data_IF_612642310625
#
_entry.id   IF_612642310625
#
_cell.length_a   1.000
_cell.length_b   1.000
_cell.length_c   1.000
_cell.angle_alpha   90.00
_cell.angle_beta   90.00
_cell.angle_gamma   90.00
#
_symmetry.space_group_name_H-M   'P 1'
#
loop_
_entity.id
_entity.type
_entity.pdbx_description
1 polymer ?
#
# COMPACT_ATOMS: atom_id res chain seq x y z
N UNK A 1 -10.49 12.82 -22.46
CA UNK A 1 -10.30 13.17 -20.90
C UNK A 1 -11.55 12.34 -20.39
N UNK A 2 -11.56 10.99 -20.23
CA UNK A 2 -13.05 9.91 -19.69
C UNK A 2 -13.68 11.02 -19.06
N UNK A 3 -15.18 10.61 -19.37
CA UNK A 3 -16.56 11.20 -18.56
C UNK A 3 -16.25 12.01 -16.97
N UNK A 4 -15.57 10.44 -16.32
CA UNK A 4 -15.95 9.92 -14.95
C UNK A 4 -14.99 11.16 -14.93
N UNK A 5 -13.62 11.45 -15.00
CA UNK A 5 -12.60 12.56 -14.48
C UNK A 5 -12.97 13.96 -14.28
N UNK A 6 -13.05 14.34 -13.31
CA UNK A 6 -13.13 15.70 -13.04
C UNK A 6 -11.67 16.50 -12.52
N UNK A 7 -11.17 17.12 -13.21
CA UNK A 7 -10.02 17.64 -13.05
C UNK A 7 -10.18 18.88 -11.72
N UNK A 8 -9.08 18.92 -10.88
CA UNK A 8 -9.15 19.98 -10.25
C UNK A 8 -7.84 21.09 -10.25
N UNK A 9 -6.99 20.58 -11.05
CA UNK A 9 -5.81 21.83 -11.27
C UNK A 9 -5.92 21.02 -13.12
N UNK A 10 -4.89 22.03 -13.68
CA UNK A 10 -4.78 21.94 -14.90
C UNK A 10 -3.85 20.48 -15.21
N UNK A 11 -4.19 19.56 -16.24
CA UNK A 11 -3.16 18.39 -16.50
C UNK A 11 -2.96 18.76 -17.79
N UNK A 12 -1.26 18.71 -17.51
CA UNK A 12 -0.66 18.84 -18.39
C UNK A 12 0.87 17.72 -18.45
N UNK A 13 1.12 17.99 -19.06
CA UNK A 13 2.99 16.70 -19.03
C UNK A 13 3.80 17.61 -18.02
N UNK A 14 4.38 16.47 -17.11
CA UNK A 14 4.90 16.54 -15.96
C UNK A 14 6.43 15.63 -16.24
N UNK A 15 7.11 16.11 -15.29
CA UNK A 15 8.58 15.62 -15.01
C UNK A 15 8.95 14.31 -14.70
N UNK A 16 9.22 13.55 -15.94
CA UNK A 16 9.37 12.08 -15.42
C UNK A 16 8.14 11.56 -14.39
N UNK A 17 6.85 11.49 -14.83
CA UNK A 17 6.07 11.60 -13.49
C UNK A 17 6.01 9.75 -12.89
N UNK A 18 5.63 9.70 -11.56
CA UNK A 18 5.62 8.73 -10.92
C UNK A 18 3.86 8.32 -10.63
N UNK A 19 3.35 7.53 -11.18
CA UNK A 19 1.98 7.71 -10.27
C UNK A 19 2.45 6.22 -9.40
N UNK A 20 2.55 6.57 -7.84
CA UNK A 20 2.03 6.11 -6.36
C UNK A 20 0.83 5.39 -6.46
N UNK A 21 0.01 4.27 -6.02
CA UNK A 21 -1.47 4.07 -6.15
C UNK A 21 -1.78 3.67 -5.30
N UNK A 22 -2.93 3.46 -3.93
CA UNK A 22 -3.24 2.60 -2.66
C UNK A 22 -5.00 2.81 -3.40
N UNK A 23 -5.49 1.45 -2.64
CA UNK A 23 -6.44 1.53 -3.03
C UNK A 23 -7.54 0.10 -1.71
N UNK A 24 -7.88 1.15 -0.98
CA UNK A 24 -8.86 0.16 0.34
C UNK A 24 -9.50 -0.64 0.06
N UNK A 25 -9.86 -1.49 0.55
CA UNK A 25 -10.71 -2.63 0.91
C UNK A 25 -10.17 -4.05 0.49
N UNK A 26 -10.27 -4.83 -0.49
CA UNK A 26 -9.95 -6.36 -0.60
C UNK A 26 -8.46 -6.17 -0.37
N UNK A 27 -8.01 -4.85 -1.25
CA UNK A 27 -6.23 -5.32 -1.54
C UNK A 27 -5.36 -4.16 -0.41
N UNK A 28 -6.21 -3.61 0.30
CA UNK A 28 -5.96 -2.94 1.74
C UNK A 28 -6.55 -3.09 3.13
N UNK A 29 -6.61 -4.69 3.66
CA UNK A 29 -7.34 -5.00 4.24
C UNK A 29 -7.52 -4.52 5.79
N UNK A 30 -6.36 -3.95 6.29
CA UNK A 30 -6.08 -2.63 7.48
C UNK A 30 -6.55 -1.37 7.04
N UNK A 31 -6.83 -1.29 5.57
CA UNK A 31 -6.14 0.58 5.41
C UNK A 31 -4.91 0.77 5.44
N UNK A 32 -3.85 -0.05 5.78
CA UNK A 32 -2.54 0.92 5.97
C UNK A 32 -1.34 1.25 4.93
N UNK A 33 -2.09 0.75 3.57
CA UNK A 33 -1.76 1.16 2.49
C UNK A 33 -2.13 2.63 1.92
N UNK A 34 -2.88 3.04 2.12
CA UNK A 34 -4.00 3.52 1.85
C UNK A 34 -3.75 4.88 2.49
N UNK A 35 -3.71 4.55 4.06
CA UNK A 35 -2.79 5.38 5.13
C UNK A 35 -1.72 6.01 4.69
N UNK A 36 -0.59 5.09 4.14
CA UNK A 36 0.88 5.74 4.00
C UNK A 36 0.37 6.77 2.73
N UNK A 37 -0.32 6.44 1.39
CA UNK A 37 -0.53 7.59 0.27
C UNK A 37 -0.85 9.10 1.01
N UNK A 38 -1.92 8.36 2.10
CA UNK A 38 -2.99 9.56 2.48
C UNK A 38 -1.37 10.32 3.48
N UNK A 39 -0.76 10.06 4.13
CA UNK A 39 0.15 10.60 4.90
C UNK A 39 0.90 10.93 3.91
N UNK A 40 1.25 10.56 3.02
CA UNK A 40 2.57 11.10 1.86
C UNK A 40 1.48 12.18 0.92
N UNK A 41 0.29 12.33 1.03
CA UNK A 41 0.03 13.33 0.68
C UNK A 41 -0.58 14.90 1.39
N UNK A 42 -0.02 14.67 3.01
CA UNK A 42 0.03 15.28 3.75
C UNK A 42 1.54 15.95 4.06
N UNK A 43 2.46 15.27 4.04
CA UNK A 43 3.32 15.09 4.37
C UNK A 43 4.34 15.71 3.34
N UNK A 44 4.08 15.79 1.95
CA UNK A 44 4.59 16.67 0.56
C UNK A 44 3.46 17.22 -0.09
N UNK A 45 2.64 18.21 1.06
CA UNK A 45 2.04 19.40 0.59
C UNK A 45 1.49 18.53 -0.59
N UNK A 46 0.66 17.92 -0.63
CA UNK A 46 0.31 17.11 -2.37
C UNK A 46 -0.86 17.94 -2.33
N UNK A 47 -0.95 18.52 -3.97
CA UNK A 47 -2.63 19.51 -3.96
C UNK A 47 -2.83 18.18 -5.11
N UNK A 48 -4.71 18.77 -4.68
CA UNK A 48 -5.66 17.33 -5.64
C UNK A 48 -5.57 18.08 -6.88
N UNK A 49 -5.43 16.90 -8.01
CA UNK A 49 -4.80 17.00 -9.46
C UNK A 49 -6.14 16.68 -9.93
N UNK A 50 -7.08 15.81 -9.88
CA UNK A 50 -7.99 14.84 -10.16
C UNK A 50 -8.50 13.96 -9.74
N UNK A 51 -10.30 14.18 -9.80
CA UNK A 51 -10.98 13.17 -8.83
C UNK A 51 -11.53 12.24 -10.14
N UNK A 52 -11.97 11.19 -9.57
CA UNK A 52 -12.79 10.13 -10.28
C UNK A 52 -14.12 9.90 -9.40
N UNK A 53 -15.54 10.48 -10.25
CA UNK A 53 -16.54 10.70 -9.80
C UNK A 53 -17.00 8.85 -9.03
N UNK A 54 -17.71 8.51 -8.52
CA UNK A 54 -17.93 7.63 -7.59
C UNK A 54 -19.03 7.08 -8.09
N UNK A 55 -20.11 7.65 -8.94
CA UNK A 55 -21.35 7.27 -9.48
C UNK A 55 -21.31 6.15 -10.68
N UNK A 56 -20.77 5.77 -10.91
CA UNK A 56 -20.30 5.09 -12.43
C UNK A 56 -19.50 3.52 -11.63
N UNK A 57 -19.03 3.98 -10.41
CA UNK A 57 -18.48 2.69 -10.10
C UNK A 57 -18.71 2.13 -8.73
N UNK A 58 -18.95 2.83 -7.97
CA UNK A 58 -19.94 2.62 -6.09
C UNK A 58 -20.98 1.98 -6.36
N UNK A 59 -21.46 0.60 -5.60
CA UNK A 59 -22.56 0.40 -5.24
C UNK A 59 -22.39 0.89 -3.86
N UNK A 60 -23.17 2.12 -3.47
CA UNK A 60 -23.88 3.19 -2.20
C UNK A 60 -24.56 2.30 -1.36
N UNK A 61 -24.99 1.18 -1.72
CA UNK A 61 -25.79 0.47 -1.00
C UNK A 61 -24.47 -0.15 -0.18
N UNK A 62 -23.55 -0.77 -0.42
CA UNK A 62 -22.44 -1.72 0.12
C UNK A 62 -21.71 -0.57 0.77
N UNK A 63 -21.14 0.51 0.23
CA UNK A 63 -20.53 1.81 0.68
C UNK A 63 -21.05 3.00 0.66
N UNK A 64 -22.34 3.00 1.82
CA UNK A 64 -22.87 4.63 2.40
C UNK A 64 -21.67 5.71 2.33
N UNK A 65 -21.98 6.71 1.74
CA UNK A 65 -21.95 7.76 2.15
C UNK A 65 -22.20 8.60 3.28
N UNK A 66 -20.68 9.53 4.11
CA UNK A 66 -21.03 9.60 5.62
C UNK A 66 -21.40 11.00 5.25
N UNK A 67 -22.03 11.19 6.24
CA UNK A 67 -22.72 13.07 6.92
C UNK A 67 -21.30 13.14 8.07
N UNK A 68 -20.62 14.36 7.80
CA UNK A 68 -19.99 14.85 8.26
C UNK A 68 -20.10 16.71 8.48
N UNK A 69 -19.86 16.82 9.75
CA UNK A 69 -20.19 18.63 10.25
C UNK A 69 -18.41 19.41 9.95
N UNK A 70 -19.09 20.18 9.15
CA UNK A 70 -17.51 20.85 8.78
C UNK A 70 -18.15 22.34 8.78
N UNK A 71 -17.20 23.50 10.17
CA UNK A 71 -17.30 24.57 9.91
C UNK A 71 -19.30 24.76 10.58
N UNK A 72 -19.52 23.49 11.22
CA UNK A 72 -21.30 23.96 11.61
C UNK A 72 -21.80 23.53 10.43
N UNK A 73 -21.69 23.47 9.21
CA UNK A 73 -22.15 22.89 8.02
C UNK A 73 -22.58 21.25 7.63
N UNK A 74 -23.55 20.78 7.23
CA UNK A 74 -23.98 19.42 7.16
C UNK A 74 -22.88 19.15 5.66
N UNK A 75 -22.07 18.13 5.54
CA UNK A 75 -20.94 17.68 4.37
C UNK A 75 -21.49 16.72 4.49
N UNK A 76 -21.48 15.78 2.73
CA UNK A 76 -21.52 14.58 2.33
C UNK A 76 -19.71 14.26 1.77
N UNK A 77 -19.48 13.28 2.39
CA UNK A 77 -18.40 12.54 2.57
C UNK A 77 -18.73 11.48 1.68
N UNK A 78 -18.37 11.01 0.02
CA UNK A 78 -18.63 10.10 -0.97
C UNK A 78 -17.35 9.19 -0.42
N UNK A 79 -17.63 7.81 -1.03
CA UNK A 79 -16.17 7.28 -1.43
C UNK A 79 -15.83 7.72 -2.71
N UNK A 80 -14.27 8.24 -3.16
CA UNK A 80 -13.98 9.08 -3.84
C UNK A 80 -12.30 8.47 -3.87
N UNK A 81 -11.85 8.62 -5.06
CA UNK A 81 -10.70 8.29 -5.85
C UNK A 81 -10.15 9.31 -5.86
N UNK A 82 -9.25 10.25 -5.18
CA UNK A 82 -8.35 11.21 -6.08
C UNK A 82 -6.95 11.14 -6.16
N UNK A 83 -6.21 11.63 -6.83
CA UNK A 83 -5.05 12.01 -7.34
C UNK A 83 -4.69 13.45 -7.22
N UNK A 84 -3.43 13.27 -6.46
CA UNK A 84 -2.79 14.56 -6.07
C UNK A 84 -2.01 14.45 -6.65
N UNK A 85 -0.69 16.08 -6.99
CA UNK A 85 0.21 16.07 -7.48
C UNK A 85 1.42 16.43 -6.62
N UNK A 86 2.39 16.04 -6.32
CA UNK A 86 3.61 16.21 -5.44
C UNK A 86 4.92 16.43 -5.82
N UNK A 87 5.44 17.22 -5.63
CA UNK A 87 6.72 17.72 -5.96
C UNK A 87 8.26 17.65 -4.43
N UNK A 88 8.04 16.48 -3.90
CA UNK A 88 8.96 16.27 -2.69
C UNK A 88 10.40 16.64 -3.11
N UNK A 89 11.08 18.05 -1.51
CA UNK A 89 12.20 18.08 -1.87
C UNK A 89 13.22 17.00 -2.11
N UNK A 90 14.49 17.14 -2.90
CA UNK A 90 15.12 15.69 -3.18
C UNK A 90 14.61 14.86 -4.56
N UNK A 91 13.01 14.95 -4.74
CA UNK A 91 12.83 14.35 -5.97
C UNK A 91 12.99 14.87 -7.47
N UNK A 92 13.78 13.79 -8.44
CA UNK A 92 13.96 14.11 -9.66
C UNK A 92 12.62 14.03 -10.13
N UNK A 93 11.77 13.66 -10.05
CA UNK A 93 10.74 13.67 -10.69
C UNK A 93 9.33 14.22 -10.28
N UNK A 94 7.99 14.62 -10.72
CA UNK A 94 7.12 14.59 -9.87
C UNK A 94 6.08 13.34 -9.71
N UNK A 95 5.49 13.32 -8.70
CA UNK A 95 4.85 12.39 -7.98
C UNK A 95 3.40 12.35 -8.19
N UNK A 96 2.45 11.71 -8.83
CA UNK A 96 0.93 11.66 -8.73
C UNK A 96 0.89 10.65 -7.44
N UNK A 97 0.08 10.71 -6.45
CA UNK A 97 -0.32 10.43 -5.77
C UNK A 97 -1.91 10.28 -5.50
N UNK A 98 -2.13 8.75 -5.73
CA UNK A 98 -3.36 8.10 -5.88
C UNK A 98 -3.90 7.55 -4.33
N UNK A 99 -4.87 7.65 -3.90
CA UNK A 99 -6.04 7.51 -3.22
C UNK A 99 -6.92 7.53 -3.15
N UNK A 100 -7.88 5.90 -2.92
CA UNK A 100 -9.02 5.88 -2.77
C UNK A 100 -9.73 4.47 -1.98
N UNK A 101 -11.04 4.34 -2.76
CA UNK A 101 -11.38 2.77 -2.07
C UNK A 101 -11.36 2.20 -3.42
N UNK A 102 -11.48 0.46 -3.49
CA UNK A 102 -11.86 -0.25 -4.72
C UNK A 102 -12.96 0.52 -4.83
N UNK A 103 -13.20 0.50 -6.10
CA UNK A 103 -14.58 0.08 -6.85
C UNK A 103 -15.10 -0.90 -6.84
N UNK A 104 -16.94 -0.84 -6.94
CA UNK A 104 -17.34 -2.17 -6.98
C UNK A 104 -17.93 -2.85 -8.20
N UNK A 105 -17.80 -1.88 -9.46
CA UNK A 105 -18.72 -1.59 -10.85
C UNK A 105 -17.53 -1.50 -12.08
N UNK A 106 -17.63 -2.09 -12.69
CA UNK A 106 -17.03 -1.31 -14.02
C UNK A 106 -15.26 -0.93 -13.99
N UNK A 107 -14.97 -1.70 -13.66
CA UNK A 107 -13.32 -2.19 -12.99
C UNK A 107 -12.15 -1.44 -14.39
N UNK A 108 -12.50 -2.71 -15.82
CA UNK A 108 -12.18 -1.70 -16.78
C UNK A 108 -12.07 -0.23 -17.01
N UNK A 109 -13.26 -0.03 -17.30
CA UNK A 109 -13.64 1.33 -17.33
C UNK A 109 -12.85 2.28 -16.28
N UNK A 110 -12.75 1.85 -15.32
CA UNK A 110 -12.03 2.50 -13.92
C UNK A 110 -11.01 2.78 -13.77
N UNK A 111 -9.99 1.78 -14.65
CA UNK A 111 -8.68 1.69 -15.01
C UNK A 111 -8.21 2.47 -16.17
N UNK A 112 -9.20 2.35 -17.35
CA UNK A 112 -8.73 3.80 -18.35
C UNK A 112 -9.06 5.05 -17.78
N UNK A 113 -9.85 5.03 -17.05
CA UNK A 113 -9.83 6.40 -16.51
C UNK A 113 -8.52 6.77 -15.50
N UNK A 114 -7.84 6.15 -15.01
CA UNK A 114 -7.02 6.27 -14.28
C UNK A 114 -5.74 6.30 -15.25
N UNK A 115 -5.71 5.37 -16.02
CA UNK A 115 -4.42 5.50 -17.43
C UNK A 115 -4.44 7.09 -18.45
N UNK A 116 -6.29 7.06 -18.35
CA UNK A 116 -5.97 8.80 -19.33
C UNK A 116 -5.39 10.04 -18.44
N UNK A 117 -5.68 9.91 -16.84
CA UNK A 117 -5.25 11.10 -16.34
C UNK A 117 -3.21 10.89 -16.16
N UNK A 118 -2.79 9.40 -16.22
CA UNK A 118 -1.36 9.43 -16.38
C UNK A 118 -1.12 9.53 -17.34
N UNK A 119 -1.73 9.10 -18.65
CA UNK A 119 -1.05 9.29 -20.22
C UNK A 119 -1.23 10.60 -20.66
N UNK A 120 -2.00 11.73 -19.87
CA UNK A 120 -1.82 12.96 -20.34
C UNK A 120 -0.79 13.80 -19.38
N UNK A 121 -0.44 13.05 -18.29
CA UNK A 121 0.85 14.09 -17.63
C UNK A 121 1.86 13.25 -18.29
N UNK A 122 2.06 12.22 -19.26
CA UNK A 122 2.99 11.44 -19.55
C UNK A 122 3.64 10.70 -18.67
N UNK A 123 3.04 9.92 -17.54
CA UNK A 123 3.39 8.74 -16.65
C UNK A 123 3.37 7.59 -17.82
N UNK A 124 4.55 6.58 -17.57
CA UNK A 124 4.58 5.40 -18.29
C UNK A 124 5.22 4.28 -16.92
N UNK A 125 5.51 5.20 -15.61
CA UNK A 125 5.53 4.55 -14.69
C UNK A 125 4.84 4.34 -13.26
N UNK A 126 4.52 3.14 -12.89
CA UNK A 126 3.56 3.36 -11.52
C UNK A 126 4.35 2.04 -10.46
N UNK A 127 3.85 2.59 -9.46
CA UNK A 127 3.67 1.48 -8.25
C UNK A 127 2.57 2.17 -7.43
N UNK A 128 1.98 0.40 -7.38
CA UNK A 128 0.92 0.33 -6.08
C UNK A 128 1.36 -0.41 -4.78
N UNK A 129 0.45 0.32 -3.75
CA UNK A 129 0.58 -0.23 -2.65
C UNK A 129 -0.46 -1.08 -2.11
N UNK A 130 -0.19 -2.14 -1.35
CA UNK A 130 -1.14 -2.81 -0.87
C UNK A 130 -1.22 -3.57 0.59
N UNK A 131 -2.10 -4.29 1.30
CA UNK A 131 -1.40 -4.54 2.18
C UNK A 131 -2.72 -6.38 2.68
N UNK A 132 -1.66 -7.11 2.63
CA UNK A 132 -2.67 -8.85 2.76
C UNK A 132 -2.45 -9.37 4.64
N UNK A 133 -3.13 -9.87 4.58
CA UNK A 133 -2.91 -10.56 6.11
C UNK A 133 -2.22 -12.17 5.83
N UNK A 134 -1.53 -12.03 7.02
CA UNK A 134 -0.16 -13.41 7.00
C UNK A 134 -0.06 -13.07 8.33
N UNK A 135 0.32 -14.85 8.74
CA UNK A 135 1.01 -15.33 9.29
C UNK A 135 2.06 -14.66 9.99
N UNK A 136 2.16 -13.43 10.48
CA UNK A 136 3.25 -12.71 10.92
C UNK A 136 3.30 -11.80 12.25
N UNK A 137 4.60 -11.53 13.24
CA UNK A 137 3.95 -11.29 14.75
C UNK A 137 4.03 -9.56 14.26
N UNK A 138 3.45 -8.86 15.18
CA UNK A 138 3.31 -7.67 15.01
C UNK A 138 4.12 -7.00 15.43
N UNK A 139 5.29 -7.57 16.82
CA UNK A 139 6.45 -7.66 17.37
C UNK A 139 7.73 -7.82 16.80
N UNK A 140 7.56 -7.71 15.41
CA UNK A 140 8.80 -7.76 14.30
C UNK A 140 8.90 -6.80 13.00
N UNK A 141 9.99 -6.58 12.59
CA UNK A 141 9.69 -5.48 11.57
C UNK A 141 8.54 -6.60 10.70
N UNK A 142 7.87 -5.51 9.85
CA UNK A 142 7.10 -6.08 8.15
C UNK A 142 7.15 -6.50 7.21
N UNK A 143 7.12 -7.89 6.62
CA UNK A 143 7.48 -7.79 5.54
C UNK A 143 7.24 -7.73 4.51
N UNK A 144 7.82 -6.83 3.23
CA UNK A 144 7.31 -6.34 2.52
C UNK A 144 7.45 -6.90 0.97
N UNK A 145 7.05 -7.39 0.56
CA UNK A 145 6.95 -7.89 -1.24
C UNK A 145 6.91 -7.35 -1.97
N UNK A 146 7.93 -7.77 -3.53
CA UNK A 146 7.63 -6.56 -4.82
C UNK A 146 7.13 -7.59 -5.38
N UNK A 147 6.45 -7.00 -6.38
CA UNK A 147 6.32 -7.72 -7.37
C UNK A 147 6.00 -6.91 -8.92
N UNK A 148 7.07 -6.99 -9.42
CA UNK A 148 7.69 -5.92 -10.91
C UNK A 148 7.41 -6.86 -12.46
N UNK A 149 7.13 -5.62 -13.01
CA UNK A 149 7.43 -5.53 -15.02
C UNK A 149 8.91 -5.65 -14.96
N UNK A 150 9.76 -5.32 -14.37
CA UNK A 150 10.76 -4.74 -14.64
C UNK A 150 11.50 -5.22 -13.39
N UNK A 151 13.08 -5.37 -13.91
CA UNK A 151 14.60 -5.58 -13.05
C UNK A 151 14.74 -3.57 -12.27
N UNK A 152 14.91 -2.86 -12.98
CA UNK A 152 14.89 -1.28 -12.40
C UNK A 152 14.07 -1.54 -11.13
N UNK A 153 12.73 -1.90 -10.80
CA UNK A 153 12.43 -1.82 -9.64
C UNK A 153 12.93 -2.57 -7.99
N UNK A 154 13.35 -3.53 -8.11
CA UNK A 154 14.61 -4.43 -7.34
C UNK A 154 15.22 -3.78 -7.27
N UNK A 155 16.63 -3.22 -8.09
CA UNK A 155 17.41 -2.24 -7.75
C UNK A 155 16.60 -1.16 -6.63
N UNK A 156 15.68 -0.42 -7.53
CA UNK A 156 14.87 1.01 -6.66
C UNK A 156 14.70 0.76 -5.70
N UNK A 157 14.05 -0.60 -5.29
CA UNK A 157 13.58 -0.74 -3.68
C UNK A 157 14.56 -1.62 -2.98
N UNK A 158 15.60 -2.28 -3.46
CA UNK A 158 16.19 -3.24 -3.01
C UNK A 158 15.72 -4.63 -2.65
N UNK A 159 14.50 -4.97 -3.23
CA UNK A 159 13.60 -6.37 -3.61
C UNK A 159 13.75 -7.28 -4.34
N UNK A 160 13.90 -8.15 -3.83
CA UNK A 160 13.62 -9.29 -5.10
C UNK A 160 11.97 -9.20 -5.56
N UNK A 161 11.71 -9.56 -6.86
CA UNK A 161 10.51 -9.55 -7.23
C UNK A 161 10.56 -11.05 -7.93
N UNK A 162 9.76 -12.48 -7.61
CA UNK A 162 10.04 -13.80 -7.96
C UNK A 162 9.04 -13.80 -8.67
N UNK A 163 9.13 -14.32 -9.78
CA UNK A 163 8.42 -14.96 -10.56
C UNK A 163 6.84 -15.24 -9.95
N UNK A 164 5.80 -14.74 -9.86
CA UNK A 164 4.63 -15.20 -9.10
C UNK A 164 4.06 -16.12 -10.18
N UNK A 165 3.47 -17.54 -9.48
CA UNK A 165 2.85 -18.52 -10.38
C UNK A 165 1.33 -18.51 -9.93
N UNK A 166 1.31 -17.59 -8.92
CA UNK A 166 -0.36 -17.63 -8.71
C UNK A 166 -1.29 -17.25 -9.44
N UNK A 167 -2.40 -18.13 -9.37
CA UNK A 167 -3.80 -17.88 -9.81
C UNK A 167 -4.93 -17.88 -8.79
N UNK A 168 -5.63 -16.92 -8.93
CA UNK A 168 -6.92 -16.60 -8.11
C UNK A 168 -7.88 -15.87 -8.66
N UNK A 169 -8.24 -15.39 -7.22
CA UNK A 169 -9.52 -14.21 -7.46
C UNK A 169 -8.33 -12.74 -7.15
N UNK A 170 -8.43 -11.88 -7.94
CA UNK A 170 -7.40 -10.44 -7.70
C UNK A 170 -8.37 -9.27 -7.76
N UNK A 171 -7.92 -8.17 -6.92
CA UNK A 171 -8.37 -7.32 -6.49
C UNK A 171 -8.08 -5.83 -7.89
N UNK A 172 -8.54 -4.46 -7.41
CA UNK A 172 -8.65 -3.64 -8.45
C UNK A 172 -6.83 -3.16 -9.00
N UNK A 173 -5.93 -3.12 -8.08
CA UNK A 173 -4.64 -3.25 -8.15
C UNK A 173 -3.81 -4.46 -9.28
N UNK A 174 -4.65 -5.83 -9.15
CA UNK A 174 -4.24 -6.48 -10.20
C UNK A 174 -4.89 -6.62 -11.23
N UNK A 175 -6.01 -5.82 -11.21
CA UNK A 175 -6.58 -5.18 -12.91
C UNK A 175 -5.46 -4.70 -13.53
N UNK A 176 -5.26 -3.57 -12.63
CA UNK A 176 -4.95 -1.95 -13.23
C UNK A 176 -3.40 -1.84 -13.91
N UNK A 177 -3.04 -2.93 -12.90
CA UNK A 177 -1.15 -3.60 -13.23
C UNK A 177 -1.31 -4.45 -14.98
N UNK A 178 -2.46 -5.18 -14.25
CA UNK A 178 -2.25 -5.66 -15.93
C UNK A 178 -2.74 -5.17 -17.00
N UNK A 179 -3.35 -4.17 -17.01
CA UNK A 179 -3.52 -3.44 -18.41
C UNK A 179 -2.84 -2.80 -18.22
N UNK A 180 -1.57 -1.67 -17.44
CA UNK A 180 -0.63 -0.73 -17.43
C UNK A 180 0.52 -1.76 -18.81
N UNK A 181 0.95 -3.03 -17.86
CA UNK A 181 1.56 -3.99 -18.61
C UNK A 181 1.11 -3.80 -20.19
N UNK A 182 -0.22 -4.45 -20.45
CA UNK A 182 -0.61 -4.61 -21.63
C UNK A 182 -0.65 -3.10 -22.75
N UNK A 183 -0.07 -2.28 -21.45
CA UNK A 183 0.14 -0.44 -22.87
C UNK A 183 1.57 -0.64 -22.61
N UNK A 184 2.47 -1.56 -22.39
CA UNK A 184 3.46 -1.10 -21.93
C UNK A 184 4.37 -0.45 -21.34
N UNK A 185 3.85 -0.17 -19.89
CA UNK A 185 4.13 0.50 -18.78
C UNK A 185 5.14 0.18 -17.91
N UNK A 186 5.78 0.28 -17.70
CA UNK A 186 6.67 -0.18 -15.94
C UNK A 186 5.78 0.09 -14.90
N UNK A 187 5.30 -1.01 -14.57
CA UNK A 187 5.10 -1.06 -13.11
C UNK A 187 5.58 -1.98 -12.01
N UNK A 188 5.16 -1.57 -10.54
CA UNK A 188 5.77 -2.52 -9.90
C UNK A 188 4.46 -2.85 -8.39
N UNK A 189 4.13 -3.79 -7.52
CA UNK A 189 3.32 -3.71 -6.76
C UNK A 189 4.48 -3.75 -5.27
N UNK A 190 4.11 -3.19 -4.04
CA UNK A 190 4.32 -3.68 -2.80
C UNK A 190 3.40 -3.97 -2.12
N UNK A 191 3.59 -5.13 -1.57
CA UNK A 191 2.37 -5.80 -0.46
C UNK A 191 3.04 -5.65 0.39
N UNK A 192 2.75 -5.84 1.73
CA UNK A 192 3.13 -5.49 3.03
C UNK A 192 2.02 -6.43 3.43
N UNK A 193 3.11 -7.45 4.76
CA UNK A 193 2.74 -8.46 4.99
C UNK A 193 1.66 -8.00 6.51
N UNK A 194 0.51 -7.77 6.35
CA UNK A 194 -0.17 -7.57 7.67
C UNK A 194 -0.29 -8.65 8.70
N UNK A 195 -0.18 -8.81 10.35
CA UNK A 195 -0.45 -9.55 11.24
C UNK A 195 -2.14 -10.30 11.21
N UNK A 196 -2.67 -11.26 10.85
CA UNK A 196 -3.73 -11.55 10.64
C UNK A 196 -4.90 -11.40 11.62
N UNK A 197 -3.98 -11.54 12.31
CA UNK A 197 -5.41 -11.51 14.24
C UNK A 197 -5.26 -10.03 14.37
N UNK A 198 -4.40 -9.04 13.87
CA UNK A 198 -4.79 -7.83 13.82
C UNK A 198 -5.77 -7.03 13.36
N UNK A 199 -7.21 -6.52 13.59
CA UNK A 199 -8.29 -6.31 12.66
C UNK A 199 -8.25 -4.78 13.58
N UNK A 200 -7.36 -3.71 14.46
CA UNK A 200 -7.50 -3.13 14.99
C UNK A 200 -7.02 -1.81 14.34
N UNK A 201 -7.81 -0.78 13.06
CA UNK A 201 -7.39 0.07 12.52
C UNK A 201 -6.43 0.20 11.33
N UNK A 202 -5.88 1.04 10.61
CA UNK A 202 -4.53 1.13 9.90
C UNK A 202 -3.54 0.95 10.32
N UNK A 203 -2.55 -0.41 10.71
CA UNK A 203 -1.36 -0.50 11.18
C UNK A 203 -0.38 0.57 10.54
N UNK A 204 0.13 1.45 11.62
CA UNK A 204 0.91 2.49 11.17
C UNK A 204 2.38 2.09 10.82
N UNK A 205 2.69 0.74 11.30
CA UNK A 205 3.92 0.43 11.30
C UNK A 205 3.69 0.10 9.84
N UNK A 206 3.22 -0.60 9.05
CA UNK A 206 2.87 -0.77 7.58
C UNK A 206 3.30 0.62 6.68
N UNK A 207 2.37 1.67 7.10
CA UNK A 207 2.78 3.06 6.59
C UNK A 207 4.08 3.43 6.89
N UNK A 208 4.46 3.69 7.84
CA UNK A 208 6.07 3.58 8.18
C UNK A 208 6.88 3.07 7.29
N UNK A 209 7.00 1.42 7.32
CA UNK A 209 7.79 1.34 6.34
C UNK A 209 7.65 1.47 4.80
N UNK A 210 6.47 1.52 4.48
CA UNK A 210 6.29 1.83 3.11
C UNK A 210 6.95 3.24 2.90
N UNK A 211 6.56 4.13 3.93
CA UNK A 211 6.84 5.69 3.74
C UNK A 211 8.95 5.46 3.52
N UNK A 212 9.53 4.93 4.48
CA UNK A 212 11.10 4.52 4.42
C UNK A 212 11.18 3.87 3.23
N UNK A 213 10.81 2.82 2.62
CA UNK A 213 11.08 2.23 1.12
C UNK A 213 11.02 3.65 0.25
N UNK A 214 10.03 4.33 0.04
CA UNK A 214 9.74 5.15 -0.93
C UNK A 214 10.28 6.38 -0.89
N UNK A 215 10.91 6.78 0.40
CA UNK A 215 11.93 7.81 0.52
C UNK A 215 13.26 7.58 0.49
N UNK A 216 13.78 6.39 0.76
CA UNK A 216 15.03 5.29 0.10
C UNK A 216 15.21 5.45 -1.63
N UNK A 217 13.98 4.82 -2.36
CA UNK A 217 13.93 4.80 -3.77
C UNK A 217 13.74 6.01 -4.74
N UNK A 218 13.02 6.85 -3.70
CA UNK A 218 12.94 8.28 -4.67
C UNK A 218 14.03 9.38 -3.97
N UNK A 219 14.92 9.28 -3.20
CA UNK A 219 16.07 9.90 -2.81
C UNK A 219 15.26 11.47 -1.96
N UNK A 220 14.14 11.15 -1.37
CA UNK A 220 13.20 11.96 -0.54
C UNK A 220 13.40 11.67 0.56
N UNK A 221 13.08 13.09 1.58
CA UNK A 221 12.81 12.47 3.00
C UNK A 221 11.63 12.85 3.41
N UNK A 222 10.96 12.13 4.38
CA UNK A 222 9.99 12.55 4.73
C UNK A 222 9.77 12.35 6.42
N UNK A 223 9.35 13.41 7.16
CA UNK A 223 8.91 13.21 8.61
C UNK A 223 8.64 12.11 8.52
N UNK A 224 8.63 11.43 9.98
CA UNK A 224 7.67 10.03 10.26
C UNK A 224 7.49 10.79 11.78
N UNK A 225 7.51 11.66 12.51
CA UNK A 225 7.02 12.05 13.54
C UNK A 225 5.89 11.51 14.04
N UNK A 226 5.23 12.30 13.82
CA UNK A 226 3.53 12.19 13.52
C UNK A 226 2.74 10.43 13.41
N UNK A 227 3.58 9.57 12.51
CA UNK A 227 3.48 8.02 12.23
C UNK A 227 4.01 7.53 13.53
N UNK A 228 4.97 7.68 13.90
CA UNK A 228 6.02 7.55 15.53
C UNK A 228 4.65 7.49 16.47
N UNK A 229 4.00 8.34 16.73
CA UNK A 229 2.83 8.70 17.97
C UNK A 229 2.03 7.72 17.81
N UNK A 230 1.68 7.67 16.29
CA UNK A 230 0.53 6.61 15.74
C UNK A 230 0.68 5.13 16.21
N UNK A 231 2.13 5.26 16.17
CA UNK A 231 3.18 3.58 16.41
C UNK A 231 2.91 3.10 18.02
N UNK A 232 3.21 4.51 18.08
CA UNK A 232 3.13 3.61 20.06
C UNK A 232 1.90 3.51 20.61
N UNK A 233 0.64 4.31 20.26
CA UNK A 233 -0.32 4.66 20.55
C UNK A 233 -1.03 3.26 19.63
N UNK A 234 -1.05 2.20 18.67
CA UNK A 234 -1.07 1.27 18.57
C UNK A 234 -0.09 -0.29 18.99
N UNK A 235 0.79 0.73 19.19
CA UNK A 235 1.55 -0.46 19.99
C UNK A 235 0.95 -1.09 21.37
N UNK A 236 0.86 -0.12 22.12
CA UNK A 236 -0.18 -0.40 23.64
C UNK A 236 -1.68 -0.63 23.37
N UNK A 237 -2.26 -0.53 22.44
CA UNK A 237 -3.81 -1.00 21.98
C UNK A 237 -3.45 -2.69 22.50
N UNK A 238 -2.35 -3.20 20.86
CA UNK A 238 -2.34 -4.13 20.89
C UNK A 238 -1.56 -4.89 21.94
N UNK A 239 -0.93 -4.43 22.65
CA UNK A 239 -0.25 -4.93 24.08
C UNK A 239 -1.32 -5.23 24.85
N UNK A 240 -2.48 -4.33 25.30
CA UNK A 240 -3.57 -4.75 26.28
C UNK A 240 -3.93 -5.73 25.67
N UNK A 241 -4.81 -5.45 24.62
CA UNK A 241 -5.52 -6.91 24.07
C UNK A 241 -5.05 -7.96 23.90
N UNK A 242 -4.05 -8.63 23.75
CA UNK A 242 -3.15 -9.51 23.89
C UNK A 242 -2.51 -10.14 25.03
N UNK A 243 -2.36 -9.09 26.10
CA UNK A 243 -2.29 -10.01 27.40
C UNK A 243 -4.02 -10.26 28.29
N UNK A 244 -4.79 -9.70 27.72
CA UNK A 244 -6.20 -10.48 28.27
C UNK A 244 -6.20 -11.84 27.76
N UNK A 245 -5.68 -12.89 27.11
CA UNK A 245 -5.57 -13.90 26.39
C UNK A 245 -3.99 -14.68 26.49
N UNK A 246 -3.80 -15.64 27.42
CA UNK A 246 -2.88 -16.70 27.10
C UNK A 246 -2.45 -16.80 25.96
N UNK A 247 -3.76 -17.52 25.38
CA UNK A 247 -3.96 -18.14 24.03
C UNK A 247 -2.92 -17.44 22.94
N UNK A 248 -3.68 -15.81 23.08
CA UNK A 248 -3.24 -14.92 21.99
C UNK A 248 -1.59 -14.40 22.47
N UNK A 249 -1.16 -14.65 23.32
CA UNK A 249 0.10 -14.24 23.89
C UNK A 249 1.05 -15.76 23.06
N UNK A 250 0.56 -16.92 23.22
CA UNK A 250 0.97 -18.11 22.70
C UNK A 250 1.15 -17.97 21.79
N UNK A 251 0.40 -18.15 20.42
CA UNK A 251 0.25 -17.74 19.56
C UNK A 251 1.41 -16.40 18.71
N UNK A 252 1.26 -15.19 19.37
CA UNK A 252 2.17 -14.30 19.02
C UNK A 252 3.84 -14.97 19.03
N UNK A 253 3.88 -15.66 20.50
CA UNK A 253 5.17 -16.30 20.53
C UNK A 253 5.73 -17.32 19.00
N UNK A 254 4.59 -18.13 19.20
CA UNK A 254 4.63 -19.28 17.60
C UNK A 254 5.19 -18.51 16.50
N UNK A 255 4.54 -17.36 16.27
CA UNK A 255 4.98 -16.67 14.78
C UNK A 255 6.22 -15.75 14.92
N UNK A 256 7.26 -15.39 16.21
CA UNK A 256 8.12 -14.62 16.51
C UNK A 256 8.84 -15.70 16.32
N UNK A 257 8.75 -17.11 16.73
CA UNK A 257 10.18 -18.21 16.61
C UNK A 257 10.11 -18.41 14.99
N UNK A 258 8.85 -18.75 14.33
CA UNK A 258 8.60 -19.02 12.66
C UNK A 258 9.53 -17.60 12.24
N UNK A 259 9.25 -16.35 12.65
CA UNK A 259 9.51 -15.56 11.89
C UNK A 259 11.34 -15.61 12.13
N UNK A 260 11.67 -15.38 13.24
CA UNK A 260 13.27 -15.41 13.37
C UNK A 260 13.90 -16.92 12.87
N UNK A 261 13.42 -17.69 12.70
CA UNK A 261 14.11 -19.23 12.24
C UNK A 261 14.15 -19.02 10.71
N UNK A 262 13.12 -18.51 10.00
CA UNK A 262 13.04 -18.07 8.67
C UNK A 262 14.48 -17.03 8.14
N UNK A 263 14.41 -16.38 9.19
CA UNK A 263 15.71 -15.16 8.38
C UNK A 263 16.89 -16.18 8.12
N UNK A 264 17.42 -15.44 7.71
CA UNK A 264 18.96 -16.13 7.05
C UNK A 264 20.01 -15.31 8.20
N UNK A 265 20.76 -16.23 8.95
CA UNK A 265 21.77 -16.05 9.62
C UNK A 265 22.75 -14.52 9.33
N UNK A 266 23.82 -13.70 10.18
CA UNK A 266 24.39 -12.81 9.59
C UNK A 266 25.63 -13.21 9.44
N UNK A 267 25.94 -11.87 8.92
CA UNK A 267 27.51 -12.27 8.53
C UNK A 267 27.90 -11.77 9.88
N UNK A 268 28.93 -11.91 10.52
CA UNK A 268 29.67 -11.39 11.64
C UNK A 268 30.26 -10.00 11.55
N UNK A 269 29.64 -8.96 12.49
CA UNK A 269 29.69 -7.69 12.71
C UNK A 269 28.39 -6.65 11.85
N UNK A 270 27.39 -7.25 11.50
CA UNK A 270 26.44 -6.13 11.04
C UNK A 270 25.47 -5.66 12.44
N UNK A 271 25.30 -5.01 12.85
CA UNK A 271 24.35 -3.95 14.00
C UNK A 271 22.98 -4.45 13.80
N UNK A 272 22.07 -5.37 15.02
CA UNK A 272 20.65 -4.85 14.46
C UNK A 272 19.96 -3.90 14.09
N UNK A 273 20.47 -2.49 14.62
CA UNK A 273 19.66 -1.46 13.85
C UNK A 273 19.48 -1.43 12.35
N UNK A 274 20.58 -1.96 11.37
CA UNK A 274 20.60 -2.01 9.94
C UNK A 274 19.48 -2.94 9.57
N UNK A 275 18.93 -3.99 10.02
CA UNK A 275 18.15 -4.80 9.82
C UNK A 275 16.82 -4.83 10.19
N UNK A 276 16.37 -3.88 10.80
CA UNK A 276 14.49 -3.62 10.68
C UNK A 276 14.30 -3.10 8.89
N UNK A 277 15.34 -2.36 8.77
CA UNK A 277 15.13 -1.81 7.25
C UNK A 277 15.51 -2.90 5.87
N UNK A 278 15.84 -4.19 6.33
CA UNK A 278 16.07 -5.06 5.28
C UNK A 278 14.78 -5.78 5.36
N UNK A 279 14.42 -6.32 3.68
CA UNK A 279 13.29 -7.11 3.35
C UNK A 279 13.29 -8.52 3.60
N UNK A 280 12.06 -9.21 3.90
CA UNK A 280 12.68 -10.71 3.82
C UNK A 280 12.88 -11.14 3.09
N UNK A 281 13.80 -12.77 2.45
CA UNK A 281 13.97 -13.15 1.26
C UNK A 281 13.09 -14.38 1.21
N UNK A 282 13.06 -14.52 -0.42
CA UNK A 282 12.51 -15.09 -0.97
C UNK A 282 11.82 -16.60 -0.69
N UNK A 283 12.90 -17.27 0.66
CA UNK A 283 12.10 -18.37 0.76
C UNK A 283 11.14 -18.70 1.96
N UNK A 284 11.30 -17.08 2.36
CA UNK A 284 9.93 -17.08 3.47
C UNK A 284 8.79 -16.30 2.78
N UNK A 285 8.54 -15.93 1.55
CA UNK A 285 7.42 -16.04 0.65
C UNK A 285 6.91 -17.23 0.25
N UNK A 286 7.49 -18.11 -0.03
CA UNK A 286 7.08 -19.64 -0.94
C UNK A 286 6.96 -20.17 0.40
N UNK A 287 7.29 -20.26 2.10
CA UNK A 287 6.72 -20.50 2.34
C UNK A 287 5.48 -20.32 3.48
N UNK A 288 5.53 -19.21 3.35
CA UNK A 288 3.88 -18.71 3.48
C UNK A 288 3.04 -19.06 2.47
N UNK A 289 3.13 -19.06 1.04
CA UNK A 289 2.42 -19.02 0.03
C UNK A 289 1.78 -20.33 0.53
N UNK A 290 2.91 -21.54 0.65
CA UNK A 290 2.54 -23.23 1.63
C UNK A 290 1.67 -23.17 2.60
N UNK A 291 1.97 -21.78 3.51
CA UNK A 291 0.76 -22.45 4.62
C UNK A 291 -0.30 -21.57 4.18
N UNK A 292 -0.50 -20.44 3.57
CA UNK A 292 -1.72 -19.74 3.38
C UNK A 292 -2.77 -21.10 2.30
N UNK A 293 -2.03 -21.98 1.61
CA UNK A 293 -2.60 -22.96 0.92
C UNK A 293 -3.38 -24.44 1.81
N UNK A 294 -2.80 -24.19 3.06
CA UNK A 294 -3.24 -25.09 3.64
C UNK A 294 -4.39 -25.04 4.82
N UNK A 295 -4.33 -23.62 5.06
CA UNK A 295 -5.74 -22.72 5.73
C UNK A 295 -6.64 -23.25 4.51
N UNK A 296 -6.83 -22.80 3.37
CA UNK A 296 -7.72 -22.57 2.88
C UNK A 296 -8.13 -24.09 2.45
N UNK A 297 -7.78 -25.41 2.49
CA UNK A 297 -8.32 -26.75 2.06
C UNK A 297 -8.93 -26.95 3.88
N UNK A 298 -8.76 -26.41 4.63
CA UNK A 298 -9.32 -26.76 6.00
C UNK A 298 -10.63 -26.26 6.26
N UNK A 299 -11.88 -25.60 5.08
CA UNK A 299 -12.75 -25.04 5.35
C UNK A 299 -13.53 -25.96 4.06
#
# INVERSE_FOLDING_TARGET
MHEAIRALDEIRPLRDPLLIGAFSGFTDAPGAATHAVDFLVREWVATPFAEIDPERFYDFTVQRPRVRLEHGERVLDWPQNRIYLASPPGATRDILLMSGAEPHLRWRTFCEAILEVARETGSTTSVTLGAQPAGVPHTRPLPVSLSASHEDFETLFGLKAPASRYQGQTGIVGVLNLQLRAQGWKNASLWAMAPHYLTIGPNPHIAASFVRLLDRALGTTTSVQSLAEETEQFDEQVRQVVAESDEAAAYVRQLEEQYDSSRPALPPGASEDVRGDLPPTPEILDDLERFLREQRKGE
#
